data_IF_809096221045
#
_entry.id   IF_809096221045
#
_cell.length_a   1.000
_cell.length_b   1.000
_cell.length_c   1.000
_cell.angle_alpha   90.00
_cell.angle_beta   90.00
_cell.angle_gamma   90.00
#
_symmetry.space_group_name_H-M   'P 1'
#
loop_
_entity.id
_entity.type
_entity.pdbx_description
1 polymer ?
#
# COMPACT_ATOMS: atom_id res chain seq x y z
N UNK A 1 -5.31 -16.33 -38.49
CA UNK A 1 -5.43 -16.58 -36.88
C UNK A 1 -4.29 -16.33 -36.71
N UNK A 2 -3.80 -15.15 -35.96
CA UNK A 2 -2.89 -14.34 -35.28
C UNK A 2 -2.42 -14.93 -34.34
N UNK A 3 -1.45 -15.49 -33.73
CA UNK A 3 -0.91 -15.82 -32.73
C UNK A 3 -0.78 -14.73 -31.99
N UNK A 4 -1.44 -14.24 -31.09
CA UNK A 4 -0.95 -12.97 -29.93
C UNK A 4 0.04 -13.49 -29.06
N UNK A 5 1.15 -13.06 -29.56
CA UNK A 5 2.49 -12.90 -28.32
C UNK A 5 1.83 -12.28 -27.13
N UNK A 6 0.91 -13.34 -25.90
CA UNK A 6 0.93 -12.94 -24.66
C UNK A 6 2.43 -13.19 -24.18
N UNK A 7 3.10 -11.46 -24.13
CA UNK A 7 4.18 -10.93 -23.59
C UNK A 7 3.56 -11.09 -22.02
N UNK A 8 4.33 -11.98 -21.23
CA UNK A 8 4.24 -11.74 -19.96
C UNK A 8 4.32 -10.71 -18.95
N UNK A 9 2.93 -9.83 -18.74
CA UNK A 9 2.91 -8.24 -18.21
C UNK A 9 3.65 -8.75 -16.58
N UNK A 10 4.65 -7.99 -17.00
CA UNK A 10 5.73 -8.20 -16.27
C UNK A 10 5.08 -7.44 -14.94
N UNK A 11 4.13 -7.61 -13.87
CA UNK A 11 4.51 -7.24 -13.02
C UNK A 11 5.08 -6.00 -12.28
N UNK A 12 5.25 -4.69 -12.71
CA UNK A 12 6.10 -3.88 -11.97
C UNK A 12 6.10 -3.95 -10.24
N UNK A 13 6.67 -4.79 -10.05
CA UNK A 13 6.54 -4.61 -8.24
C UNK A 13 7.16 -3.49 -7.52
N UNK A 14 6.32 -2.52 -7.11
CA UNK A 14 6.34 -1.25 -6.76
C UNK A 14 7.23 -1.63 -4.95
N UNK A 15 7.96 -0.41 -4.93
CA UNK A 15 8.15 -0.50 -3.12
C UNK A 15 7.31 -0.37 -2.21
N UNK A 16 5.80 -0.56 -2.44
CA UNK A 16 4.50 -0.74 -1.61
C UNK A 16 4.59 -2.02 -1.81
N UNK A 17 4.38 -3.03 -2.50
CA UNK A 17 4.44 -4.14 -2.85
C UNK A 17 5.40 -5.21 -1.30
N UNK A 18 6.45 -4.50 -1.10
CA UNK A 18 7.58 -4.94 0.16
C UNK A 18 6.93 -4.82 1.46
N UNK A 19 5.93 -3.92 1.30
CA UNK A 19 5.25 -3.84 2.84
C UNK A 19 4.90 -4.46 3.76
N UNK A 20 5.31 -4.77 4.40
CA UNK A 20 4.26 -5.56 5.36
C UNK A 20 2.81 -5.52 5.00
N UNK A 21 2.19 -6.57 5.21
CA UNK A 21 0.47 -6.20 4.71
C UNK A 21 -0.10 -5.33 5.20
N UNK A 22 -0.01 -5.43 6.80
CA UNK A 22 -0.72 -4.51 7.68
C UNK A 22 -0.01 -2.99 7.45
N UNK A 23 1.06 -2.81 6.70
CA UNK A 23 1.18 -1.91 6.91
C UNK A 23 1.08 -0.97 5.10
N UNK A 24 0.84 -1.83 3.85
CA UNK A 24 -0.01 -2.10 2.89
C UNK A 24 -0.88 -1.48 2.73
N UNK A 25 -1.76 -2.07 3.62
CA UNK A 25 -3.70 -2.00 3.27
C UNK A 25 -3.71 -0.67 4.14
N UNK A 26 -2.92 -0.33 4.37
CA UNK A 26 -3.39 1.02 5.14
C UNK A 26 -2.94 2.09 4.47
N UNK A 27 -2.31 2.04 3.29
CA UNK A 27 -1.91 3.30 2.41
C UNK A 27 -2.75 2.88 1.14
N UNK A 28 -3.02 1.40 0.69
CA UNK A 28 -4.10 1.28 -0.10
C UNK A 28 -5.08 2.27 -0.08
N UNK A 29 -6.21 1.88 1.55
CA UNK A 29 -7.02 2.38 1.82
C UNK A 29 -7.15 4.08 1.25
N UNK A 30 -5.89 4.92 2.52
CA UNK A 30 -5.73 6.16 2.51
C UNK A 30 -5.42 6.95 1.00
N UNK A 31 -4.46 6.34 0.34
CA UNK A 31 -3.78 6.88 -0.48
C UNK A 31 -4.63 6.42 -2.00
N UNK A 32 -4.09 5.15 -2.19
CA UNK A 32 -4.67 4.65 -3.46
C UNK A 32 -6.66 5.11 -3.54
N UNK A 33 -6.89 4.73 -2.39
CA UNK A 33 -8.43 5.11 -2.42
C UNK A 33 -9.31 5.91 -1.76
N UNK A 34 -8.49 7.08 -1.66
CA UNK A 34 -8.81 8.27 -1.00
C UNK A 34 -9.42 8.31 0.18
N UNK A 35 -9.56 6.88 0.83
CA UNK A 35 -10.17 7.18 2.02
C UNK A 35 -10.11 7.81 3.14
N UNK A 36 -10.82 8.61 4.12
CA UNK A 36 -10.56 9.09 5.18
C UNK A 36 -9.75 8.60 6.38
N UNK A 37 -9.64 8.84 7.47
CA UNK A 37 -8.90 8.42 8.34
C UNK A 37 -10.04 7.19 8.90
N UNK A 38 -11.01 8.09 9.52
CA UNK A 38 -12.64 7.53 10.25
C UNK A 38 -12.80 6.11 9.52
N UNK A 39 -13.14 6.27 8.16
CA UNK A 39 -13.57 5.16 7.12
C UNK A 39 -12.29 3.99 7.01
N UNK A 40 -11.22 4.55 7.48
CA UNK A 40 -10.21 3.51 7.08
C UNK A 40 -9.99 2.60 8.88
N UNK A 41 -10.39 3.39 9.55
CA UNK A 41 -10.64 2.90 11.14
C UNK A 41 -11.83 1.82 11.17
N UNK A 42 -12.54 2.09 10.72
CA UNK A 42 -14.20 1.41 10.89
C UNK A 42 -13.66 0.31 9.42
N UNK A 43 -13.20 -0.12 8.83
CA UNK A 43 -12.88 -0.60 7.58
C UNK A 43 -11.62 -1.88 8.38
N UNK A 44 -10.94 -0.99 8.77
CA UNK A 44 -9.71 -1.85 9.54
C UNK A 44 -10.42 -2.30 10.92
N UNK A 45 -11.23 -2.32 11.65
CA UNK A 45 -11.49 -2.25 13.01
C UNK A 45 -11.00 -1.49 14.16
N UNK A 46 -10.06 -0.88 13.90
CA UNK A 46 -9.18 0.10 14.31
C UNK A 46 -9.60 1.05 15.20
N UNK A 47 -9.30 2.08 15.97
CA UNK A 47 -9.18 3.24 15.97
C UNK A 47 -8.50 4.21 15.08
N UNK A 48 -8.87 5.75 14.88
CA UNK A 48 -8.33 6.45 14.09
C UNK A 48 -6.83 6.93 14.68
N UNK A 49 -6.30 6.39 16.18
CA UNK A 49 -4.99 6.89 16.34
C UNK A 49 -4.42 5.92 15.74
N UNK A 50 -4.39 4.69 15.81
CA UNK A 50 -4.17 3.15 15.39
C UNK A 50 -3.96 3.15 13.79
N UNK A 51 -4.59 3.91 13.33
CA UNK A 51 -4.57 4.19 11.75
C UNK A 51 -3.28 4.96 11.60
N UNK A 52 -3.80 6.24 12.07
CA UNK A 52 -2.22 7.15 12.14
C UNK A 52 -1.11 7.02 12.29
N UNK A 53 -0.58 6.14 13.34
CA UNK A 53 0.52 5.16 13.69
C UNK A 53 0.86 4.49 13.25
N UNK A 54 -0.37 3.56 12.26
CA UNK A 54 0.24 2.68 11.15
C UNK A 54 0.75 3.48 9.83
N UNK A 55 -0.24 4.11 9.65
CA UNK A 55 0.29 4.89 8.54
C UNK A 55 1.40 5.93 8.69
N UNK A 56 2.00 6.34 9.53
CA UNK A 56 2.87 7.16 10.05
C UNK A 56 4.88 5.79 9.56
N UNK A 57 4.24 4.90 10.45
CA UNK A 57 4.94 3.47 10.36
C UNK A 57 5.11 3.03 8.94
N UNK A 58 3.96 2.90 8.38
CA UNK A 58 4.00 2.28 6.83
C UNK A 58 5.02 3.64 5.88
N UNK A 59 4.91 4.50 6.26
CA UNK A 59 5.18 5.75 5.22
C UNK A 59 6.74 5.86 5.37
N UNK A 60 7.49 5.81 6.92
CA UNK A 60 8.45 5.49 7.50
C UNK A 60 9.76 4.37 6.70
N UNK A 61 8.46 2.84 6.82
CA UNK A 61 9.29 1.75 6.61
C UNK A 61 9.69 2.27 4.52
N UNK A 62 8.81 2.62 4.29
CA UNK A 62 8.44 2.99 2.54
C UNK A 62 9.33 4.25 2.02
N UNK A 63 9.63 4.88 2.94
CA UNK A 63 10.83 5.76 2.61
C UNK A 63 11.91 5.13 2.73
N UNK A 64 12.51 4.55 4.09
CA UNK A 64 13.93 3.28 3.46
C UNK A 64 14.12 2.85 2.93
N UNK A 65 12.63 1.86 1.99
CA UNK A 65 13.11 1.53 0.95
C UNK A 65 13.28 1.84 -0.26
N UNK A 66 12.46 3.28 -0.42
CA UNK A 66 12.65 4.22 -1.53
C UNK A 66 14.65 4.81 -1.58
N UNK A 67 14.88 5.08 -0.33
CA UNK A 67 16.47 5.54 0.01
C UNK A 67 17.69 4.62 -0.20
N UNK A 68 17.51 3.39 0.23
CA UNK A 68 17.91 2.16 -0.02
C UNK A 68 18.57 2.18 -1.45
N UNK A 69 18.53 2.78 -2.40
CA UNK A 69 18.66 2.51 -3.68
C UNK A 69 19.96 3.45 -4.26
#
# INVERSE_FOLDING_TARGET
MIDSDAAPCRARVTAVDRLPDELRIVLVLRIQQGRSVAECADVLMMTEDQVRLVQHRALSVLRAHLGAT
#
